data_IF_352596739208
#
_entry.id   IF_352596739208
#
_cell.length_a   1.000
_cell.length_b   1.000
_cell.length_c   1.000
_cell.angle_alpha   90.00
_cell.angle_beta   90.00
_cell.angle_gamma   90.00
#
_symmetry.space_group_name_H-M   'P 1'
#
loop_
_entity.id
_entity.type
_entity.pdbx_description
1 polymer ?
#
# COMPACT_ATOMS: atom_id res chain seq x y z
N UNK A 1 -3.70 -30.08 13.87
CA UNK A 1 -3.76 -29.47 12.58
C UNK A 1 -3.60 -30.68 11.51
N UNK A 2 -4.75 -30.83 10.93
CA UNK A 2 -4.92 -31.92 9.07
C UNK A 2 -5.34 -30.78 8.09
N UNK A 3 -4.62 -31.44 6.93
CA UNK A 3 -4.81 -31.39 5.38
C UNK A 3 -5.90 -31.62 5.29
N UNK A 4 -7.61 -31.92 5.20
CA UNK A 4 -8.41 -32.19 4.88
C UNK A 4 -8.64 -32.67 3.22
N UNK A 5 -8.35 -31.11 2.83
CA UNK A 5 -8.72 -31.08 1.29
C UNK A 5 -8.20 -29.87 0.45
N UNK A 6 -7.86 -30.11 -0.85
CA UNK A 6 -7.00 -28.75 -1.32
C UNK A 6 -8.11 -28.48 -2.98
N UNK A 7 -8.48 -27.03 -2.56
CA UNK A 7 -9.61 -27.11 -4.26
C UNK A 7 -8.17 -26.79 -5.29
N UNK A 8 -8.59 -27.22 -6.58
CA UNK A 8 -7.35 -27.13 -7.43
C UNK A 8 -8.73 -26.82 -8.65
N UNK A 9 -7.66 -25.92 -9.66
CA UNK A 9 -8.59 -25.80 -11.30
C UNK A 9 -8.22 -26.99 -12.07
N UNK A 10 -7.44 -27.62 -11.75
CA UNK A 10 -6.65 -28.85 -12.45
C UNK A 10 -6.06 -30.05 -11.41
N UNK A 11 -6.85 -30.72 -11.83
CA UNK A 11 -6.53 -32.32 -11.41
C UNK A 11 -5.03 -32.78 -11.86
N UNK A 12 -4.82 -32.28 -13.04
CA UNK A 12 -3.43 -32.95 -14.12
C UNK A 12 -2.13 -32.40 -13.79
N UNK A 13 -2.33 -31.38 -13.25
CA UNK A 13 -1.60 -30.07 -13.46
C UNK A 13 0.04 -30.85 -12.14
N UNK A 14 1.10 -30.57 -12.54
CA UNK A 14 2.14 -31.53 -11.70
C UNK A 14 2.48 -30.22 -10.44
N UNK A 15 2.96 -30.79 -9.16
CA UNK A 15 2.72 -29.84 -8.16
C UNK A 15 4.19 -30.22 -7.77
N UNK A 16 4.55 -29.37 -6.74
CA UNK A 16 5.96 -29.71 -6.08
C UNK A 16 6.17 -30.45 -5.03
N UNK A 17 4.79 -30.62 -4.31
CA UNK A 17 4.37 -31.32 -3.07
C UNK A 17 3.47 -32.82 -3.65
N UNK A 18 3.98 -33.43 -3.39
CA UNK A 18 3.25 -35.03 -3.48
C UNK A 18 2.11 -35.04 -2.81
N UNK A 19 0.88 -35.15 -2.64
CA UNK A 19 -0.43 -35.12 -1.45
C UNK A 19 -0.74 -36.51 -2.59
N UNK A 20 -1.54 -37.11 -1.31
CA UNK A 20 -2.50 -38.47 -2.34
C UNK A 20 -3.60 -37.21 -2.63
N UNK A 21 -3.52 -38.14 -4.48
CA UNK A 21 -4.54 -37.94 -4.87
C UNK A 21 -6.24 -37.60 -4.17
N UNK A 22 -6.51 -38.17 -3.63
CA UNK A 22 -8.06 -37.58 -2.52
C UNK A 22 -8.16 -36.64 -1.98
N UNK A 23 -7.35 -36.21 -1.91
CA UNK A 23 -6.93 -34.70 -1.24
C UNK A 23 -7.76 -33.22 -2.21
N UNK A 24 -7.25 -33.71 -3.46
CA UNK A 24 -7.33 -33.14 -4.58
C UNK A 24 -8.76 -32.88 -4.56
N UNK A 25 -9.85 -31.74 -5.19
CA UNK A 25 -10.91 -31.13 -5.60
C UNK A 25 -11.14 -30.39 -6.54
N UNK A 26 -12.04 -30.17 -7.60
CA UNK A 26 -12.46 -28.88 -8.51
C UNK A 26 -13.75 -28.77 -7.61
N UNK A 27 -14.16 -29.15 -7.07
CA UNK A 27 -15.81 -28.69 -6.37
C UNK A 27 -15.48 -28.20 -5.17
N UNK A 28 -14.95 -26.81 -5.64
CA UNK A 28 -14.49 -25.71 -4.24
C UNK A 28 -16.33 -25.38 -3.46
N UNK A 29 -17.51 -25.53 -3.96
CA UNK A 29 -17.85 -25.50 -2.94
C UNK A 29 -18.18 -26.21 -2.07
N UNK A 30 -17.55 -27.90 -2.21
CA UNK A 30 -17.80 -29.32 -1.02
C UNK A 30 -16.98 -28.50 -0.27
N UNK A 31 -15.87 -27.82 -0.43
CA UNK A 31 -14.97 -27.75 0.80
C UNK A 31 -15.82 -26.69 1.69
N UNK A 32 -15.92 -25.66 1.10
CA UNK A 32 -16.56 -25.09 2.28
C UNK A 32 -17.89 -24.90 3.13
N UNK A 33 -18.93 -26.24 2.51
CA UNK A 33 -20.03 -26.59 2.89
C UNK A 33 -19.86 -27.86 4.14
N UNK A 34 -18.41 -28.13 3.67
CA UNK A 34 -18.39 -29.57 4.24
C UNK A 34 -18.55 -29.19 6.36
N UNK A 35 -18.61 -30.32 7.05
CA UNK A 35 -19.25 -30.11 7.95
C UNK A 35 -18.12 -30.28 9.31
N UNK A 36 -17.33 -30.98 8.59
CA UNK A 36 -15.73 -32.00 9.21
C UNK A 36 -14.59 -30.89 9.26
N UNK A 37 -15.02 -29.77 8.18
CA UNK A 37 -13.84 -28.49 8.37
C UNK A 37 -14.10 -27.44 8.90
N UNK A 38 -12.99 -27.07 9.88
CA UNK A 38 -12.94 -25.92 10.98
C UNK A 38 -12.66 -24.90 10.18
N UNK A 39 -11.44 -24.79 9.63
CA UNK A 39 -10.67 -23.31 8.94
C UNK A 39 -10.79 -23.87 7.47
N UNK A 40 -10.98 -22.61 6.55
CA UNK A 40 -10.65 -22.47 5.06
C UNK A 40 -9.70 -21.59 4.90
N UNK A 41 -8.71 -21.87 4.00
CA UNK A 41 -7.69 -21.00 3.59
C UNK A 41 -7.86 -21.26 2.31
N UNK A 42 -8.18 -19.47 1.48
CA UNK A 42 -8.39 -18.97 0.56
C UNK A 42 -7.01 -18.17 -0.26
N UNK A 43 -6.85 -18.70 -1.39
CA UNK A 43 -5.62 -18.33 -1.95
C UNK A 43 -5.56 -18.34 -3.74
N UNK A 44 -6.93 -18.22 -3.82
CA UNK A 44 -7.15 -18.03 -5.09
C UNK A 44 -7.00 -16.99 -6.40
N UNK A 45 -7.10 -15.76 -5.82
CA UNK A 45 -6.61 -14.69 -6.28
C UNK A 45 -8.13 -14.04 -6.79
N UNK A 46 -7.99 -12.74 -6.89
CA UNK A 46 -9.06 -12.38 -8.11
C UNK A 46 -10.05 -12.16 -7.04
N UNK A 47 -11.42 -11.47 -7.79
CA UNK A 47 -12.40 -11.05 -6.45
C UNK A 47 -13.71 -12.39 -6.86
N UNK A 48 -13.93 -12.63 -7.41
CA UNK A 48 -14.75 -14.19 -7.55
C UNK A 48 -14.09 -15.15 -8.33
N UNK A 49 -14.65 -16.43 -7.95
CA UNK A 49 -15.53 -17.17 -6.54
C UNK A 49 -14.88 -16.33 -5.36
N UNK A 50 -13.80 -15.98 -5.29
CA UNK A 50 -13.20 -16.13 -3.33
C UNK A 50 -14.30 -15.36 -2.68
N UNK A 51 -14.77 -14.04 -2.92
CA UNK A 51 -15.37 -13.60 -2.36
C UNK A 51 -17.05 -14.18 -1.74
N UNK A 52 -16.97 -14.98 -3.02
CA UNK A 52 -18.62 -15.82 -2.41
C UNK A 52 -18.24 -16.99 -1.49
N UNK A 53 -16.98 -17.77 -1.67
CA UNK A 53 -16.72 -18.77 -0.93
C UNK A 53 -16.25 -18.34 -0.02
N UNK A 54 -16.13 -17.08 0.40
CA UNK A 54 -15.41 -16.78 2.21
C UNK A 54 -17.11 -16.35 2.72
N UNK A 55 -17.54 -16.00 2.11
CA UNK A 55 -19.01 -15.80 2.66
C UNK A 55 -19.96 -16.71 3.00
N UNK A 56 -19.75 -17.66 1.98
CA UNK A 56 -20.14 -19.31 2.19
C UNK A 56 -19.59 -19.67 3.46
N UNK A 57 -18.40 -19.89 3.59
CA UNK A 57 -17.70 -20.73 4.54
C UNK A 57 -18.03 -20.01 5.94
N UNK A 58 -18.14 -18.41 6.47
CA UNK A 58 -18.74 -17.76 6.79
C UNK A 58 -20.23 -18.21 7.53
N UNK A 59 -21.00 -18.31 6.71
CA UNK A 59 -22.61 -18.69 7.12
C UNK A 59 -22.27 -20.28 7.58
N UNK A 60 -21.40 -20.89 6.98
CA UNK A 60 -21.49 -22.53 7.13
C UNK A 60 -20.18 -22.17 8.75
N UNK A 61 -20.05 -21.34 9.43
CA UNK A 61 -19.77 -21.36 11.08
C UNK A 61 -17.86 -21.47 10.53
N UNK A 62 -17.20 -21.59 9.52
CA UNK A 62 -15.82 -21.42 9.28
C UNK A 62 -15.31 -20.58 9.46
N UNK A 63 -13.87 -20.76 10.04
CA UNK A 63 -12.97 -19.69 10.15
C UNK A 63 -12.24 -19.56 8.70
N UNK A 64 -11.88 -18.63 8.69
CA UNK A 64 -11.14 -17.96 7.31
C UNK A 64 -10.02 -17.48 7.42
N UNK A 65 -8.64 -18.00 6.60
CA UNK A 65 -7.28 -17.22 6.52
C UNK A 65 -7.74 -17.12 4.85
N UNK A 66 -7.14 -15.45 4.82
CA UNK A 66 -6.86 -15.63 3.37
C UNK A 66 -5.36 -14.69 2.71
N UNK A 67 -4.97 -14.85 1.76
CA UNK A 67 -3.95 -13.43 1.43
C UNK A 67 -4.35 -12.76 0.24
N UNK A 68 -6.10 -12.55 -0.13
CA UNK A 68 -6.42 -11.62 -1.06
C UNK A 68 -6.83 -10.34 -0.65
N UNK A 69 -5.68 -9.60 -1.04
CA UNK A 69 -5.92 -8.34 -0.54
C UNK A 69 -7.18 -7.90 -1.34
N UNK A 70 -7.29 -8.19 -3.07
CA UNK A 70 -8.16 -7.48 -3.52
C UNK A 70 -9.54 -7.76 -3.01
N UNK A 71 -9.86 -8.70 -2.58
CA UNK A 71 -11.43 -9.32 -1.70
C UNK A 71 -11.09 -8.29 -0.63
N UNK A 72 -10.29 -8.34 0.25
CA UNK A 72 -10.21 -7.60 1.46
C UNK A 72 -10.22 -6.33 1.54
N UNK A 73 -9.48 -5.75 0.09
CA UNK A 73 -9.76 -3.91 0.43
C UNK A 73 -10.81 -3.32 -0.38
N UNK A 74 -11.43 -4.51 -0.85
CA UNK A 74 -12.91 -4.01 -1.50
C UNK A 74 -14.21 -4.57 -0.52
N UNK A 75 -14.08 -5.60 -0.24
CA UNK A 75 -15.08 -5.85 0.41
C UNK A 75 -15.09 -6.52 1.82
N UNK A 76 -14.28 -6.28 2.70
CA UNK A 76 -13.72 -6.25 3.99
C UNK A 76 -14.44 -5.86 4.80
N UNK A 77 -15.32 -4.64 4.23
CA UNK A 77 -16.71 -4.46 5.52
C UNK A 77 -18.06 -5.66 5.78
N UNK A 78 -18.35 -6.12 4.24
CA UNK A 78 -19.29 -7.35 4.45
C UNK A 78 -18.40 -8.65 5.25
N UNK A 79 -17.57 -8.36 4.67
CA UNK A 79 -16.57 -10.08 4.88
C UNK A 79 -16.62 -9.90 6.88
N UNK A 80 -16.25 -9.34 7.16
CA UNK A 80 -16.19 -9.38 8.40
C UNK A 80 -17.49 -8.62 9.44
N UNK A 81 -18.05 -7.90 9.11
CA UNK A 81 -19.32 -7.75 9.75
C UNK A 81 -20.18 -9.23 9.41
N UNK A 82 -20.05 -9.79 8.54
CA UNK A 82 -20.49 -11.47 8.32
C UNK A 82 -20.35 -12.70 9.44
N UNK A 83 -18.93 -12.08 9.44
CA UNK A 83 -17.80 -12.81 10.56
C UNK A 83 -17.87 -13.09 11.85
N UNK A 84 -18.02 -11.22 12.50
CA UNK A 84 -18.26 -11.22 13.54
C UNK A 84 -19.99 -11.47 13.78
N UNK A 85 -21.25 -11.54 13.35
CA UNK A 85 -22.29 -12.09 12.89
C UNK A 85 -22.40 -13.57 13.38
N UNK A 86 -21.42 -14.20 12.90
CA UNK A 86 -21.43 -15.95 13.14
C UNK A 86 -20.33 -16.21 14.16
N UNK A 87 -19.29 -15.79 14.81
CA UNK A 87 -19.02 -15.89 15.64
C UNK A 87 -17.19 -16.72 14.76
N UNK A 88 -16.93 -16.24 14.06
CA UNK A 88 -15.67 -16.40 13.07
C UNK A 88 -14.64 -15.74 12.59
N UNK A 89 -13.36 -16.26 13.08
CA UNK A 89 -12.02 -15.27 13.00
C UNK A 89 -12.19 -15.19 11.00
N UNK A 90 -11.74 -14.12 10.77
CA UNK A 90 -11.22 -14.42 9.20
C UNK A 90 -9.70 -13.68 9.56
N UNK A 91 -8.66 -14.40 9.17
CA UNK A 91 -6.98 -13.58 9.58
C UNK A 91 -6.45 -13.79 7.76
N UNK A 92 -5.80 -12.13 7.65
CA UNK A 92 -5.34 -11.96 6.36
C UNK A 92 -4.06 -11.75 6.53
N UNK A 93 -2.97 -12.50 7.82
CA UNK A 93 -1.36 -11.77 7.51
C UNK A 93 -0.94 -11.93 6.13
N UNK A 94 -1.08 -12.62 5.51
CA UNK A 94 -0.76 -12.74 4.48
C UNK A 94 -1.23 -12.01 2.82
N UNK A 95 -2.18 -11.03 3.26
CA UNK A 95 -2.39 -9.91 2.42
C UNK A 95 -1.72 -9.11 2.17
N UNK A 96 -1.12 -8.53 3.23
CA UNK A 96 -0.21 -7.25 3.31
C UNK A 96 1.55 -8.04 3.31
N UNK A 97 2.28 -7.51 3.08
CA UNK A 97 3.53 -7.41 2.96
C UNK A 97 3.94 -8.89 3.04
N UNK A 98 3.34 -10.11 2.56
CA UNK A 98 4.18 -11.26 2.32
C UNK A 98 3.93 -12.06 3.48
N UNK A 99 5.41 -12.41 3.53
CA UNK A 99 6.26 -12.81 4.75
C UNK A 99 6.63 -11.85 6.17
N UNK A 100 6.25 -10.56 5.59
CA UNK A 100 6.48 -9.11 6.64
C UNK A 100 5.30 -9.40 8.04
N UNK A 101 5.26 -9.60 9.21
CA UNK A 101 4.37 -9.58 9.88
C UNK A 101 3.71 -8.15 10.39
N UNK A 102 2.69 -7.68 10.00
CA UNK A 102 2.49 -6.38 9.82
C UNK A 102 0.84 -6.29 10.14
N UNK A 103 0.28 -6.68 10.04
CA UNK A 103 -1.42 -7.54 10.65
C UNK A 103 -1.38 -7.66 12.27
N UNK A 104 -0.80 -8.24 12.80
CA UNK A 104 -0.59 -8.48 14.24
C UNK A 104 -0.31 -7.50 15.07
N UNK A 105 1.08 -6.86 14.41
CA UNK A 105 1.48 -6.22 15.40
C UNK A 105 0.48 -4.62 15.43
N UNK A 106 -0.15 -4.60 14.34
CA UNK A 106 -0.90 -3.37 14.32
C UNK A 106 -2.27 -3.21 14.85
N UNK A 107 -2.55 -4.65 15.05
CA UNK A 107 -3.61 -4.49 15.95
C UNK A 107 -3.78 -4.97 17.65
N UNK A 108 -2.07 -5.68 17.72
CA UNK A 108 -2.15 -6.13 18.90
C UNK A 108 -0.58 -5.58 19.77
N UNK A 109 0.15 -5.18 19.11
CA UNK A 109 1.90 -4.86 20.07
C UNK A 109 1.53 -3.01 19.39
N UNK A 110 0.59 -2.94 18.61
CA UNK A 110 0.76 -1.14 18.74
C UNK A 110 -0.40 -0.54 18.96
N UNK A 111 -1.15 -1.77 19.39
CA UNK A 111 -2.90 -0.78 19.76
C UNK A 111 -3.12 0.03 20.79
N UNK A 112 -1.88 0.26 21.81
CA UNK A 112 -1.71 0.63 23.16
C UNK A 112 -1.37 2.84 21.98
N UNK A 113 -0.55 2.60 21.43
CA UNK A 113 -0.33 3.94 20.90
C UNK A 113 -1.35 4.38 19.79
N UNK A 114 -1.19 5.94 19.67
CA UNK A 114 -1.95 6.36 18.61
C UNK A 114 -1.04 6.68 17.65
N UNK A 115 -1.43 6.36 16.49
CA UNK A 115 -0.71 5.87 14.99
C UNK A 115 -1.28 6.92 14.40
N UNK A 116 -0.21 7.95 13.81
CA UNK A 116 0.19 9.05 13.14
C UNK A 116 0.40 8.89 11.58
N UNK A 117 1.27 8.08 11.76
CA UNK A 117 1.33 7.60 10.14
C UNK A 117 1.68 6.22 9.64
N UNK A 118 1.32 5.60 8.46
CA UNK A 118 1.74 4.37 8.10
C UNK A 118 2.05 4.68 6.64
N UNK A 119 3.70 4.44 6.34
CA UNK A 119 4.02 4.42 5.04
C UNK A 119 4.56 3.24 4.43
N UNK A 120 4.66 2.81 3.05
CA UNK A 120 5.56 1.78 3.18
C UNK A 120 5.73 1.38 1.05
N UNK A 121 7.25 0.97 1.21
CA UNK A 121 7.28 0.26 -0.40
C UNK A 121 6.85 -1.47 0.13
N UNK A 122 5.37 -1.22 -0.58
CA UNK A 122 5.00 -2.71 -0.35
C UNK A 122 4.60 -3.60 -1.54
N UNK A 123 5.27 -3.15 -2.89
CA UNK A 123 4.76 -3.34 -4.14
C UNK A 123 7.09 -3.87 -4.00
N UNK A 124 6.85 -4.98 -4.36
CA UNK A 124 8.18 -5.87 -4.86
C UNK A 124 8.86 -5.14 -6.57
N UNK A 125 7.45 -5.46 -7.45
CA UNK A 125 7.71 -5.22 -8.71
C UNK A 125 8.31 -3.77 -9.12
N UNK A 126 7.31 -3.04 -8.36
CA UNK A 126 7.73 -1.06 -8.18
C UNK A 126 9.13 -1.11 -8.15
N UNK A 127 9.89 -1.34 -7.25
CA UNK A 127 10.85 -1.41 -6.00
C UNK A 127 12.08 -1.97 -6.69
N UNK A 128 12.03 -2.69 -7.29
CA UNK A 128 13.01 -3.74 -8.31
C UNK A 128 12.85 -3.08 -9.46
N UNK A 129 12.13 -2.78 -10.30
CA UNK A 129 12.02 -1.11 -11.24
C UNK A 129 12.86 0.01 -10.72
N UNK A 130 12.25 0.68 -9.76
CA UNK A 130 13.16 1.86 -9.75
C UNK A 130 14.39 1.88 -9.02
N UNK A 131 15.05 0.89 -8.85
CA UNK A 131 16.64 0.10 -7.95
C UNK A 131 17.14 0.13 -9.40
N UNK A 132 16.43 -0.62 -10.50
CA UNK A 132 17.49 -0.88 -11.49
C UNK A 132 18.17 0.27 -12.25
N UNK A 133 16.56 1.16 -12.56
CA UNK A 133 16.59 2.48 -13.02
C UNK A 133 18.02 3.28 -12.61
N UNK A 134 18.14 3.28 -11.03
CA UNK A 134 18.90 4.15 -10.29
C UNK A 134 20.30 3.97 -10.06
N UNK A 135 20.65 2.43 -10.35
CA UNK A 135 21.95 1.45 -10.17
C UNK A 135 22.67 1.53 -11.92
N UNK A 136 21.72 1.80 -12.49
CA UNK A 136 22.41 1.16 -14.06
C UNK A 136 21.84 2.50 -14.96
N UNK A 137 20.79 3.13 -14.72
CA UNK A 137 20.79 4.12 -15.66
C UNK A 137 19.45 4.50 -16.83
N UNK A 138 19.09 2.82 -16.64
CA UNK A 138 18.36 2.71 -18.10
C UNK A 138 16.82 3.18 -17.38
N UNK A 139 16.30 2.96 -18.72
CA UNK A 139 14.82 3.90 -19.02
C UNK A 139 13.44 2.69 -18.12
N UNK A 140 12.70 3.08 -17.79
CA UNK A 140 10.92 1.58 -17.60
C UNK A 140 11.07 1.26 -18.04
N UNK A 141 10.73 1.10 -19.91
CA UNK A 141 10.49 0.45 -20.79
C UNK A 141 11.50 -1.11 -20.56
N UNK A 142 12.99 -0.89 -20.78
CA UNK A 142 13.49 -1.67 -20.83
C UNK A 142 14.07 -2.78 -19.20
N UNK A 143 13.93 -1.93 -18.09
CA UNK A 143 13.93 -2.63 -16.52
C UNK A 143 12.33 -3.23 -16.55
N UNK A 144 11.41 -2.98 -17.06
CA UNK A 144 10.16 -3.75 -17.16
C UNK A 144 10.17 -5.03 -17.93
N UNK A 145 11.03 -5.12 -19.07
CA UNK A 145 10.72 -5.76 -19.87
C UNK A 145 11.97 -7.29 -19.23
N UNK A 146 13.14 -6.82 -19.05
CA UNK A 146 14.24 -7.44 -18.10
C UNK A 146 13.48 -7.80 -16.81
N UNK A 147 12.25 -7.38 -15.70
CA UNK A 147 11.57 -7.77 -14.80
C UNK A 147 10.54 -8.81 -14.88
N UNK A 148 9.96 -8.94 -16.30
CA UNK A 148 9.21 -9.65 -16.71
C UNK A 148 10.03 -11.28 -17.09
N UNK A 149 11.17 -10.80 -17.77
CA UNK A 149 11.65 -11.81 -18.29
C UNK A 149 12.22 -12.73 -17.23
N UNK A 150 12.54 -12.14 -16.14
CA UNK A 150 13.14 -12.91 -14.56
C UNK A 150 11.75 -13.45 -13.52
N UNK A 151 10.80 -12.63 -13.71
CA UNK A 151 9.42 -13.60 -13.34
C UNK A 151 9.00 -12.75 -12.46
N UNK A 152 9.58 -11.65 -12.47
CA UNK A 152 9.20 -10.23 -10.74
C UNK A 152 8.28 -9.45 -11.53
N UNK A 153 7.83 -9.21 -13.06
CA UNK A 153 6.38 -8.89 -13.36
C UNK A 153 5.82 -9.97 -13.77
N UNK A 154 4.44 -10.00 -13.81
CA UNK A 154 3.82 -10.65 -14.69
C UNK A 154 3.15 -10.01 -16.11
N UNK A 155 2.67 -10.83 -17.22
CA UNK A 155 2.49 -10.41 -18.82
C UNK A 155 1.63 -8.79 -18.76
N UNK A 156 0.65 -9.13 -17.59
CA UNK A 156 0.20 -7.80 -17.68
C UNK A 156 0.67 -7.20 -16.37
N UNK A 157 1.67 -6.39 -16.28
CA UNK A 157 2.44 -5.50 -15.07
C UNK A 157 1.35 -4.24 -14.40
N UNK A 158 -0.01 -4.17 -14.72
CA UNK A 158 -0.63 -3.25 -14.90
C UNK A 158 -0.71 -2.48 -13.15
N UNK A 159 -1.22 -4.03 -12.50
CA UNK A 159 -2.00 -3.48 -11.30
C UNK A 159 -0.61 -3.37 -10.20
N UNK A 160 0.87 -3.72 -10.66
CA UNK A 160 1.83 -3.25 -9.67
C UNK A 160 2.48 -1.70 -10.45
N UNK A 161 2.27 -1.70 -11.76
CA UNK A 161 2.77 -0.40 -12.11
C UNK A 161 2.42 0.94 -11.97
N UNK A 162 0.92 0.85 -11.99
CA UNK A 162 -0.07 1.72 -11.67
C UNK A 162 -0.39 1.87 -10.50
N UNK A 163 0.24 1.09 -9.71
CA UNK A 163 -0.19 1.39 -8.53
C UNK A 163 -1.35 0.60 -7.57
N UNK A 164 -1.63 -0.05 -8.49
CA UNK A 164 -3.17 -0.53 -7.84
C UNK A 164 -2.89 -1.54 -6.51
N UNK A 165 -1.65 -2.33 -6.75
CA UNK A 165 -1.37 -3.39 -5.53
C UNK A 165 -1.28 -2.53 -4.34
N UNK A 166 -0.27 -1.34 -4.45
CA UNK A 166 0.04 -1.28 -2.92
C UNK A 166 -1.33 0.10 -2.98
N UNK A 167 -2.59 0.49 -3.63
CA UNK A 167 -3.48 0.76 -2.68
C UNK A 167 -4.46 0.44 -2.21
N UNK A 168 -4.57 -1.05 -3.00
CA UNK A 168 -5.13 -2.11 -2.47
C UNK A 168 -4.57 -2.86 -0.74
N UNK A 169 -3.36 -2.38 -0.56
CA UNK A 169 -2.57 -2.66 0.73
C UNK A 169 -2.50 -1.79 1.97
N UNK A 170 -2.40 -0.48 1.06
CA UNK A 170 -2.52 0.99 2.15
C UNK A 170 -4.49 1.13 2.43
N UNK A 171 -4.68 0.66 2.11
CA UNK A 171 -6.62 0.98 2.05
C UNK A 171 -6.50 0.25 3.56
N UNK A 172 -5.72 -1.76 3.31
CA UNK A 172 -6.32 -2.42 4.63
C UNK A 172 -5.55 -2.20 5.54
N UNK A 173 -4.34 -1.87 5.23
CA UNK A 173 -3.28 -1.07 6.49
C UNK A 173 -3.79 0.21 7.12
N UNK A 174 -4.60 1.25 6.51
CA UNK A 174 -5.02 2.06 6.95
C UNK A 174 -6.12 1.97 8.37
N UNK A 175 -7.09 1.16 7.62
CA UNK A 175 -8.42 0.56 8.25
C UNK A 175 -8.16 -0.11 9.49
N UNK A 176 -6.55 -0.83 9.33
CA UNK A 176 -6.31 -1.44 11.04
C UNK A 176 -5.74 -0.72 11.86
N UNK A 177 -4.92 0.39 11.16
CA UNK A 177 -3.71 1.52 11.88
C UNK A 177 -4.70 2.37 12.37
N UNK A 178 -5.61 2.71 11.94
CA UNK A 178 -6.53 3.78 12.34
C UNK A 178 -8.35 3.60 12.71
N UNK A 179 -8.34 2.32 13.01
CA UNK A 179 -9.58 1.99 13.62
C UNK A 179 -10.87 2.56 12.86
N UNK A 180 -10.74 2.64 11.62
CA UNK A 180 -11.66 2.69 11.12
C UNK A 180 -11.71 2.29 9.29
N UNK A 181 -12.94 2.21 8.81
CA UNK A 181 -12.98 1.50 7.46
C UNK A 181 -12.39 2.40 6.43
N UNK A 182 -11.55 2.29 5.28
CA UNK A 182 -11.33 2.85 4.70
C UNK A 182 -11.70 2.01 3.33
N UNK A 183 -12.52 3.40 2.06
CA UNK A 183 -13.04 2.43 0.83
C UNK A 183 -11.87 2.79 0.04
N UNK A 184 -11.32 1.68 -1.07
CA UNK A 184 -10.58 1.79 -1.73
C UNK A 184 -10.50 2.44 -2.93
N UNK A 185 -11.32 2.78 -3.13
CA UNK A 185 -11.69 3.86 -4.05
C UNK A 185 -11.46 5.40 -4.22
N UNK A 186 -11.25 5.46 -2.46
CA UNK A 186 -11.42 6.94 -1.97
C UNK A 186 -9.21 7.00 -1.99
N UNK A 187 -8.62 6.26 -2.08
CA UNK A 187 -7.26 6.08 -1.94
C UNK A 187 -6.74 6.94 -3.07
N UNK A 188 -6.22 8.00 -3.47
CA UNK A 188 -5.36 8.20 -4.62
C UNK A 188 -4.00 7.50 -4.69
N UNK A 189 -4.22 7.31 -6.35
CA UNK A 189 -3.39 6.39 -6.94
C UNK A 189 -1.89 6.97 -8.10
N UNK A 190 -1.30 6.88 -8.11
CA UNK A 190 -0.40 7.26 -9.42
C UNK A 190 0.42 6.55 -9.62
N UNK A 191 1.31 5.66 -10.48
CA UNK A 191 1.86 4.78 -10.89
C UNK A 191 3.18 5.28 -11.30
N UNK A 192 4.13 4.52 -11.81
CA UNK A 192 5.33 4.59 -11.85
C UNK A 192 5.82 5.09 -13.31
N UNK A 193 5.01 4.50 -14.43
CA UNK A 193 5.39 4.59 -15.88
C UNK A 193 5.70 5.93 -16.47
N UNK A 194 5.42 7.13 -15.64
CA UNK A 194 6.17 8.46 -16.26
C UNK A 194 7.68 8.62 -15.49
N UNK A 195 7.83 8.18 -14.89
CA UNK A 195 9.55 8.07 -13.95
C UNK A 195 10.49 7.99 -15.43
N UNK A 196 11.48 8.23 -15.41
CA UNK A 196 12.14 8.49 -16.40
C UNK A 196 13.93 8.51 -16.01
N UNK A 197 14.98 7.99 -16.80
CA UNK A 197 15.86 7.74 -16.30
C UNK A 197 16.76 9.29 -15.75
N UNK A 198 16.35 10.25 -16.30
CA UNK A 198 15.93 11.50 -15.93
C UNK A 198 16.01 11.92 -14.56
N UNK A 199 14.85 11.51 -13.97
CA UNK A 199 14.02 11.88 -12.63
C UNK A 199 14.79 11.55 -11.82
N UNK A 200 15.58 10.58 -11.93
CA UNK A 200 16.02 9.53 -11.22
C UNK A 200 17.64 9.95 -11.03
N UNK A 201 18.17 10.66 -12.01
CA UNK A 201 19.42 10.98 -12.04
C UNK A 201 19.81 12.94 -11.43
N UNK A 202 18.37 13.47 -11.43
CA UNK A 202 18.04 14.71 -10.75
C UNK A 202 17.91 14.42 -9.41
N UNK A 203 16.81 13.77 -8.85
CA UNK A 203 16.58 12.82 -7.70
C UNK A 203 18.18 12.55 -6.70
N UNK A 204 18.61 11.41 -7.43
CA UNK A 204 19.81 11.61 -6.88
C UNK A 204 21.06 12.94 -6.66
N UNK A 205 21.00 13.72 -7.59
CA UNK A 205 22.10 15.12 -7.70
C UNK A 205 21.01 16.11 -6.40
N UNK A 206 20.25 15.58 -5.97
CA UNK A 206 19.20 16.45 -5.02
C UNK A 206 19.45 15.76 -3.63
N UNK A 207 20.18 14.77 -3.30
CA UNK A 207 20.09 13.83 -2.11
C UNK A 207 18.88 12.80 -2.16
N UNK A 208 18.08 12.39 -2.67
CA UNK A 208 16.83 11.96 -3.05
C UNK A 208 17.26 10.93 -3.53
N UNK A 209 16.19 9.43 -3.43
CA UNK A 209 15.72 8.35 -4.23
C UNK A 209 14.44 8.23 -4.23
N UNK A 210 13.70 8.11 -5.70
CA UNK A 210 12.54 7.22 -6.16
C UNK A 210 12.13 6.46 -5.72
N UNK A 211 11.23 6.49 -4.85
CA UNK A 211 10.14 5.19 -4.34
C UNK A 211 8.58 5.03 -4.52
N UNK A 212 8.06 4.24 -4.92
CA UNK A 212 6.57 4.07 -4.70
C UNK A 212 6.28 3.99 -3.59
N UNK A 213 5.50 5.06 -3.19
CA UNK A 213 5.38 4.83 -1.52
C UNK A 213 3.93 5.04 -1.60
N UNK A 214 3.36 3.84 -0.54
CA UNK A 214 2.02 3.68 -0.12
C UNK A 214 1.69 4.57 1.33
N UNK A 215 1.25 5.85 1.14
CA UNK A 215 0.91 6.57 2.86
C UNK A 215 -0.28 6.64 2.99
N UNK A 216 -0.80 6.19 4.58
CA UNK A 216 -1.78 6.63 5.44
C UNK A 216 -1.57 7.56 6.36
N UNK A 217 -1.52 8.77 6.39
CA UNK A 217 -1.37 9.82 7.68
C UNK A 217 -3.06 10.62 8.18
N UNK A 218 -2.88 10.79 9.07
CA UNK A 218 -3.69 11.72 9.82
C UNK A 218 -3.62 13.10 9.57
N UNK A 219 -4.44 13.83 9.07
CA UNK A 219 -5.03 15.04 9.68
C UNK A 219 -4.79 15.45 10.98
N UNK A 220 -3.86 15.91 11.55
CA UNK A 220 -3.79 16.89 12.91
C UNK A 220 -4.77 18.21 12.45
N UNK A 221 -5.57 18.51 13.14
CA UNK A 221 -6.67 19.81 12.84
C UNK A 221 -5.79 20.81 13.04
N UNK A 222 -5.74 21.96 12.64
CA UNK A 222 -4.75 23.14 13.34
C UNK A 222 -4.82 24.41 13.84
N UNK A 223 -6.03 23.70 14.61
CA UNK A 223 -6.49 24.40 16.06
C UNK A 223 -6.59 23.56 16.96
N UNK A 224 -5.36 23.80 17.52
CA UNK A 224 -5.78 22.44 19.21
C UNK A 224 -6.20 23.37 20.10
N UNK A 225 -7.15 24.22 20.39
CA UNK A 225 -7.51 25.29 21.39
C UNK A 225 -8.84 24.27 21.73
N UNK A 226 -9.38 23.41 21.04
CA UNK A 226 -11.29 22.86 21.49
C UNK A 226 -10.68 21.74 22.33
N UNK A 227 -11.09 21.92 24.03
CA UNK A 227 -11.03 20.86 24.48
C UNK A 227 -12.16 20.29 24.07
N UNK A 228 -12.60 19.68 23.27
CA UNK A 228 -13.50 18.48 22.85
C UNK A 228 -12.66 17.34 22.43
N UNK A 229 -13.32 16.16 23.28
CA UNK A 229 -12.52 14.99 23.79
C UNK A 229 -11.98 14.42 22.22
N UNK A 230 -10.68 14.57 21.92
CA UNK A 230 -10.21 13.98 20.56
C UNK A 230 -10.48 12.80 20.28
N UNK A 231 -11.11 11.82 21.14
CA UNK A 231 -11.13 10.62 21.25
C UNK A 231 -12.73 9.92 20.50
N UNK A 232 -13.53 11.11 20.43
CA UNK A 232 -14.97 11.12 19.88
C UNK A 232 -15.40 11.21 18.48
N UNK A 233 -14.03 11.90 17.60
CA UNK A 233 -14.46 12.44 16.22
C UNK A 233 -13.55 11.23 15.15
N UNK A 234 -14.31 11.10 14.54
CA UNK A 234 -13.67 9.71 13.18
C UNK A 234 -12.53 10.75 12.94
N UNK A 235 -11.66 9.45 12.64
CA UNK A 235 -10.13 10.43 12.10
C UNK A 235 -10.18 11.04 10.53
N UNK A 236 -9.47 12.26 10.20
CA UNK A 236 -9.77 12.66 9.14
C UNK A 236 -8.24 11.93 8.05
N UNK A 237 -8.44 11.22 7.45
CA UNK A 237 -6.76 11.13 6.61
C UNK A 237 -6.41 11.38 5.18
N UNK A 238 -5.28 11.45 4.94
CA UNK A 238 -4.74 11.45 3.61
C UNK A 238 -4.22 10.09 3.28
N UNK A 239 -4.53 9.41 2.49
CA UNK A 239 -4.41 8.32 1.82
C UNK A 239 -3.75 8.29 0.40
N UNK A 240 -2.77 7.97 0.08
CA UNK A 240 -2.43 8.03 -1.40
C UNK A 240 -1.29 6.73 -1.64
N UNK A 241 -0.74 7.07 -2.95
CA UNK A 241 -0.03 5.99 -3.59
C UNK A 241 0.74 6.47 -4.81
N UNK A 242 2.02 7.11 -4.82
CA UNK A 242 2.31 7.72 -5.86
C UNK A 242 3.88 7.53 -5.57
N UNK A 243 4.73 7.94 -6.85
CA UNK A 243 6.15 7.77 -6.79
C UNK A 243 6.52 9.04 -5.85
N UNK A 244 7.95 9.21 -5.57
CA UNK A 244 8.19 9.74 -4.02
C UNK A 244 9.50 10.24 -4.09
N UNK A 245 10.15 11.39 -3.80
CA UNK A 245 11.41 11.58 -3.63
C UNK A 245 11.50 11.39 -2.05
N UNK A 246 12.43 10.58 -1.99
CA UNK A 246 12.59 10.20 -0.24
C UNK A 246 14.59 10.58 0.16
N UNK A 247 14.50 11.33 1.06
CA UNK A 247 15.64 11.72 1.18
C UNK A 247 16.53 10.72 1.73
N UNK A 248 17.83 10.51 1.21
CA UNK A 248 18.95 9.09 0.92
C UNK A 248 18.85 8.72 2.42
N UNK A 249 18.54 10.03 3.74
CA UNK A 249 18.89 9.30 4.89
C UNK A 249 17.59 8.93 5.79
N UNK A 250 16.54 8.70 4.79
CA UNK A 250 14.87 8.52 5.47
C UNK A 250 15.61 6.62 5.42
N UNK A 251 15.17 6.09 6.73
CA UNK A 251 14.57 4.53 6.46
C UNK A 251 14.42 3.75 5.42
N UNK A 252 13.20 4.10 4.63
CA UNK A 252 12.62 3.60 3.35
C UNK A 252 13.92 3.43 2.16
N UNK A 253 14.68 4.71 1.91
CA UNK A 253 15.85 4.89 1.02
C UNK A 253 16.85 3.91 0.76
N UNK A 254 16.88 2.86 1.79
CA UNK A 254 17.69 1.84 1.84
C UNK A 254 16.85 0.50 1.61
N UNK A 255 15.73 0.73 1.35
CA UNK A 255 14.97 -0.95 0.88
C UNK A 255 15.10 -0.75 -0.91
N UNK A 256 15.93 -1.78 -1.00
CA UNK A 256 16.08 -2.00 -2.56
C UNK A 256 15.54 -3.12 -3.21
N UNK A 257 15.72 -3.48 -4.18
CA UNK A 257 15.22 -4.77 -5.07
C UNK A 257 13.98 -5.19 -4.48
N UNK A 258 13.65 -6.52 -4.82
CA UNK A 258 12.31 -7.24 -4.30
C UNK A 258 11.70 -7.22 -2.76
N UNK A 259 12.42 -6.37 -1.88
CA UNK A 259 12.07 -5.79 -0.36
C UNK A 259 10.73 -5.24 -0.60
N UNK A 260 10.00 -5.36 0.48
CA UNK A 260 9.54 -4.45 1.53
C UNK A 260 9.55 -3.41 2.47
N UNK A 261 9.09 -2.45 2.80
CA UNK A 261 9.34 -2.11 3.91
C UNK A 261 7.88 -1.32 4.47
N UNK A 262 6.92 -1.60 6.12
CA UNK A 262 6.13 -1.01 6.02
C UNK A 262 6.75 0.28 7.48
N UNK A 263 7.01 1.50 7.57
CA UNK A 263 7.12 2.29 8.61
C UNK A 263 5.86 2.75 9.40
N UNK A 264 5.91 2.53 10.41
CA UNK A 264 4.61 3.27 11.28
C UNK A 264 5.27 4.22 12.41
N UNK A 265 4.56 4.73 12.46
CA UNK A 265 4.72 6.30 13.53
C UNK A 265 3.17 6.43 14.18
N UNK A 266 4.01 6.40 15.55
CA UNK A 266 3.01 6.19 16.90
C UNK A 266 3.49 7.08 17.88
N UNK A 267 2.49 7.26 18.74
CA UNK A 267 2.98 7.77 20.19
C UNK A 267 2.35 7.30 21.16
N UNK A 268 2.73 6.95 21.97
CA UNK A 268 4.73 7.51 22.12
C UNK A 268 5.28 6.30 21.63
N UNK A 269 5.00 5.19 21.12
CA UNK A 269 5.83 4.43 20.57
C UNK A 269 7.24 4.99 19.68
N UNK A 270 7.46 6.30 18.97
CA UNK A 270 7.66 6.43 17.96
C UNK A 270 7.68 5.60 16.10
N UNK A 271 8.75 5.85 15.69
CA UNK A 271 8.88 4.86 14.08
C UNK A 271 9.30 3.40 14.73
N UNK A 272 8.48 2.57 13.63
CA UNK A 272 8.82 0.92 13.71
C UNK A 272 8.72 0.96 12.38
N UNK A 273 9.89 0.24 12.28
CA UNK A 273 9.87 0.18 10.29
C UNK A 273 10.05 -1.93 10.19
N UNK A 274 8.87 -2.80 9.58
CA UNK A 274 8.55 -3.61 9.48
C UNK A 274 9.67 -3.79 7.84
N UNK A 275 10.39 -4.29 8.03
CA UNK A 275 11.51 -4.96 6.80
C UNK A 275 11.41 -6.76 6.22
N UNK A 276 11.43 -6.97 4.95
CA UNK A 276 11.19 -8.03 4.61
C UNK A 276 10.75 -8.51 3.43
N UNK A 277 10.91 -9.76 3.11
CA UNK A 277 10.45 -10.18 1.13
C UNK A 277 8.62 -9.94 1.23
N UNK A 278 8.14 -9.32 0.70
CA UNK A 278 6.85 -8.52 0.82
C UNK A 278 6.24 -9.79 -0.42
N UNK A 279 6.54 -10.70 -0.96
CA UNK A 279 6.09 -11.98 -1.57
C UNK A 279 7.17 -13.32 -1.60
N UNK A 280 5.85 -13.89 -2.64
CA UNK A 280 7.07 -15.29 -2.80
C UNK A 280 6.63 -16.81 -1.91
N UNK A 281 6.15 -17.81 -2.43
CA UNK A 281 5.61 -19.04 -1.52
C UNK A 281 6.06 -19.37 -0.03
N UNK A 282 7.33 -18.92 -0.06
CA UNK A 282 7.87 -19.26 1.05
C UNK A 282 7.35 -18.15 2.22
N UNK A 283 7.58 -17.07 2.10
CA UNK A 283 7.05 -15.65 3.11
C UNK A 283 5.74 -15.96 3.18
N UNK A 284 4.96 -16.13 1.95
CA UNK A 284 3.46 -16.30 2.30
C UNK A 284 3.08 -16.86 2.86
N UNK A 285 3.61 -18.37 2.36
CA UNK A 285 3.39 -19.62 3.59
C UNK A 285 3.46 -19.46 5.00
N UNK A 286 4.44 -18.63 5.07
CA UNK A 286 4.93 -18.60 6.86
C UNK A 286 3.62 -17.95 7.45
N UNK A 287 2.71 -16.66 6.85
CA UNK A 287 2.07 -15.91 7.25
C UNK A 287 0.61 -16.63 7.37
N UNK A 288 0.57 -17.38 6.32
CA UNK A 288 -0.70 -18.02 6.01
C UNK A 288 -0.69 -19.24 7.33
N UNK A 289 0.36 -19.63 7.54
CA UNK A 289 0.45 -20.87 8.59
C UNK A 289 0.67 -20.37 10.06
N UNK A 290 0.86 -19.13 9.96
CA UNK A 290 0.53 -18.30 11.53
C UNK A 290 -0.73 -18.13 11.85
N UNK A 291 -1.51 -17.49 10.61
CA UNK A 291 -2.84 -17.39 10.84
C UNK A 291 -3.70 -18.87 11.23
N UNK A 292 -3.15 -19.84 10.62
CA UNK A 292 -4.13 -21.01 11.36
C UNK A 292 -3.80 -21.70 12.32
N UNK A 293 -2.23 -20.91 12.37
CA UNK A 293 -1.95 -21.72 14.29
C UNK A 293 -2.46 -21.32 15.14
N UNK A 294 -2.92 -19.37 14.69
CA UNK A 294 -3.69 -18.57 15.88
C UNK A 294 -4.96 -19.06 16.07
N UNK A 295 -5.70 -19.54 14.61
CA UNK A 295 -7.05 -19.61 14.66
C UNK A 295 -7.08 -21.31 15.56
N UNK A 296 -6.44 -22.07 15.56
CA UNK A 296 -6.28 -23.43 16.28
C UNK A 296 -6.26 -23.75 17.63
N UNK A 297 -5.19 -22.74 17.83
CA UNK A 297 -5.01 -22.31 19.64
C UNK A 297 -5.96 -21.95 20.13
N UNK A 298 -6.70 -20.89 19.69
CA UNK A 298 -8.04 -20.54 20.20
C UNK A 298 -8.54 -21.23 20.05
N UNK A 299 -9.52 -22.40 19.04
CA UNK A 299 -10.45 -23.37 19.32
C UNK A 299 -9.70 -24.54 20.29
N UNK A 300 -8.74 -24.86 20.46
CA UNK A 300 -8.14 -26.07 21.36
C UNK A 300 -8.48 -25.11 23.07
N UNK A 301 -8.04 -24.33 23.22
CA UNK A 301 -8.85 -23.34 24.36
C UNK A 301 -10.27 -23.86 24.90
N UNK A 302 -10.81 -23.28 23.79
CA UNK A 302 -12.40 -23.03 23.95
C UNK A 302 -13.05 -24.22 24.23
N UNK A 303 -12.64 -25.46 23.31
CA UNK A 303 -13.09 -26.59 23.25
C UNK A 303 -13.25 -27.44 25.10
N UNK A 304 -11.90 -26.75 25.89
CA UNK A 304 -11.66 -27.21 26.92
C UNK A 304 -12.40 -26.04 28.12
N UNK A 305 -13.00 -24.87 27.62
CA UNK A 305 -13.76 -24.01 28.51
C UNK A 305 -14.98 -24.74 29.02
N UNK A 306 -16.02 -24.76 29.86
CA UNK A 306 -16.81 -25.10 30.11
C UNK A 306 -17.60 -23.95 29.44
N UNK A 307 -18.99 -24.29 28.84
CA UNK A 307 -19.35 -23.20 27.66
C UNK A 307 -20.63 -22.82 28.68
N UNK A 308 -20.02 -21.51 28.21
CA UNK A 308 -20.87 -20.53 29.19
C UNK A 308 -21.23 -20.47 27.31
N UNK A 309 -22.66 -20.35 26.71
CA UNK A 309 -23.45 -20.40 25.40
C UNK A 309 -23.28 -18.99 25.14
N UNK A 310 -22.24 -18.51 25.02
CA UNK A 310 -22.16 -17.55 24.21
C UNK A 310 -20.41 -17.60 23.64
N UNK A 311 -20.30 -17.77 22.57
CA UNK A 311 -18.71 -17.74 22.08
C UNK A 311 -18.25 -16.13 21.68
N UNK A 312 -17.49 -15.26 22.13
CA UNK A 312 -17.02 -14.48 22.15
C UNK A 312 -15.65 -14.01 21.34
N UNK A 313 -15.75 -13.21 20.14
CA UNK A 313 -14.74 -13.29 19.57
C UNK A 313 -13.32 -12.66 20.59
N UNK A 314 -12.25 -13.42 20.14
CA UNK A 314 -11.27 -12.25 20.98
C UNK A 314 -10.78 -10.55 20.05
N UNK A 315 -11.04 -9.52 20.83
CA UNK A 315 -10.67 -8.30 20.04
C UNK A 315 -10.07 -7.61 19.37
N UNK A 316 -8.96 -8.64 20.14
CA UNK A 316 -7.64 -8.20 19.65
C UNK A 316 -7.11 -9.32 18.11
N UNK A 317 -8.03 -10.09 17.95
CA UNK A 317 -7.95 -11.05 16.22
C UNK A 317 -8.92 -10.72 15.85
N UNK A 318 -10.22 -10.69 16.39
CA UNK A 318 -11.33 -9.83 15.55
C UNK A 318 -11.41 -8.34 14.68
N UNK A 319 -11.63 -8.24 13.64
CA UNK A 319 -11.79 -6.87 12.86
C UNK A 319 -13.21 -6.45 13.32
N UNK A 320 -13.66 -5.57 13.73
CA UNK A 320 -14.72 -4.97 14.53
C UNK A 320 -14.61 -3.23 14.33
N UNK A 321 -13.82 -2.94 13.41
CA UNK A 321 -14.05 -1.13 12.37
C UNK A 321 -15.64 -1.59 12.09
N UNK A 322 -16.48 -0.46 13.07
CA UNK A 322 -17.64 0.25 12.72
C UNK A 322 -17.97 1.13 11.62
N UNK A 323 -16.90 2.02 11.64
CA UNK A 323 -17.07 3.22 10.83
C UNK A 323 -16.21 3.33 9.99
N UNK A 324 -16.11 4.48 8.89
CA UNK A 324 -15.43 4.88 8.19
C UNK A 324 -14.70 6.28 8.47
N UNK A 325 -13.21 6.13 8.14
CA UNK A 325 -12.30 7.31 8.15
C UNK A 325 -12.73 8.34 7.03
N UNK A 326 -12.94 9.45 7.43
CA UNK A 326 -12.91 10.61 6.64
C UNK A 326 -11.46 10.81 5.32
N UNK A 327 -11.58 11.10 4.64
CA UNK A 327 -10.55 10.98 3.56
C UNK A 327 -10.10 12.96 2.77
N UNK A 328 -9.27 13.06 3.71
CA UNK A 328 -8.77 14.86 2.86
C UNK A 328 -8.61 14.59 1.78
N UNK A 329 -9.19 15.44 1.10
CA UNK A 329 -9.25 15.73 -0.77
C UNK A 329 -7.38 16.07 -0.79
N UNK A 330 -6.95 15.21 -1.92
CA UNK A 330 -5.20 15.98 -2.26
C UNK A 330 -5.03 17.47 -2.58
N UNK A 331 -5.85 18.18 -2.86
CA UNK A 331 -5.95 19.55 -2.86
C UNK A 331 -5.13 19.92 -2.34
N UNK A 332 -5.45 19.64 -0.89
CA UNK A 332 -5.20 20.06 0.66
C UNK A 332 -4.13 19.32 1.45
N UNK A 333 -3.63 18.67 0.04
CA UNK A 333 -2.11 18.09 0.86
C UNK A 333 -1.52 18.92 1.14
N UNK A 334 -0.39 18.89 1.94
CA UNK A 334 0.70 19.81 2.20
C UNK A 334 2.25 18.87 2.39
N UNK A 335 3.00 19.28 1.47
CA UNK A 335 4.19 18.65 1.25
C UNK A 335 5.03 19.16 -0.55
N UNK A 336 6.21 18.57 -0.06
CA UNK A 336 7.07 19.59 -0.78
C UNK A 336 7.25 18.93 -2.47
N UNK A 337 7.22 19.61 -3.40
CA UNK A 337 7.50 19.28 -4.51
C UNK A 337 8.36 19.18 -5.51
N UNK A 338 9.00 18.47 -6.52
CA UNK A 338 9.53 18.54 -7.24
C UNK A 338 8.82 18.49 -8.99
N UNK A 339 9.74 19.86 -9.93
CA UNK A 339 8.91 19.90 -10.96
C UNK A 339 10.44 20.25 -11.97
N UNK A 340 9.99 18.95 -12.99
CA UNK A 340 11.08 19.39 -14.25
C UNK A 340 10.50 20.18 -15.11
N UNK A 341 10.90 21.04 -15.87
CA UNK A 341 10.59 22.57 -16.24
C UNK A 341 11.21 22.21 -17.70
N UNK A 342 10.80 22.32 -18.94
CA UNK A 342 11.68 21.97 -20.03
C UNK A 342 11.58 23.92 -20.80
N UNK A 343 11.84 24.15 -21.24
CA UNK A 343 12.15 25.69 -21.27
C UNK A 343 12.63 26.33 -22.61
N UNK A 344 12.75 27.26 -23.12
CA UNK A 344 13.78 27.87 -24.25
C UNK A 344 14.94 28.87 -23.17
N UNK A 345 15.90 28.85 -23.47
CA UNK A 345 17.09 29.42 -22.73
C UNK A 345 16.81 30.79 -23.24
N UNK A 346 15.80 31.90 -22.60
CA UNK A 346 15.97 33.01 -22.58
C UNK A 346 16.65 33.86 -21.17
N UNK A 347 16.79 34.77 -21.19
CA UNK A 347 17.28 35.33 -19.73
C UNK A 347 15.85 35.94 -19.54
N UNK A 348 16.10 35.72 -18.37
CA UNK A 348 14.42 36.01 -17.35
C UNK A 348 13.47 34.76 -17.52
N UNK A 349 13.74 33.96 -18.28
CA UNK A 349 12.71 32.54 -17.81
C UNK A 349 12.64 32.20 -16.63
N UNK A 350 13.75 31.85 -15.76
CA UNK A 350 13.72 31.69 -14.02
C UNK A 350 13.11 33.07 -13.62
N UNK A 351 13.00 33.88 -13.82
CA UNK A 351 12.45 35.04 -13.00
C UNK A 351 11.20 34.91 -13.10
N UNK A 352 10.60 34.35 -14.40
CA UNK A 352 9.25 34.71 -14.70
C UNK A 352 8.75 33.19 -13.98
N UNK A 353 9.40 31.93 -14.20
CA UNK A 353 9.41 30.73 -13.37
C UNK A 353 8.77 31.26 -11.86
N UNK A 354 9.94 31.60 -11.31
CA UNK A 354 9.72 32.14 -9.62
C UNK A 354 8.43 32.86 -9.21
N UNK A 355 8.56 33.86 -10.13
CA UNK A 355 7.13 34.81 -10.14
C UNK A 355 5.96 33.97 -10.25
N UNK A 356 5.53 33.44 -11.31
CA UNK A 356 4.67 32.16 -11.33
C UNK A 356 4.36 31.48 -9.78
N UNK A 357 5.20 31.02 -9.17
CA UNK A 357 4.94 30.32 -8.37
C UNK A 357 5.36 31.19 -6.97
N UNK A 358 5.66 32.32 -7.03
CA UNK A 358 5.55 33.23 -5.73
C UNK A 358 4.15 33.75 -5.84
N UNK A 359 3.20 34.02 -6.83
CA UNK A 359 1.93 34.21 -6.96
C UNK A 359 1.06 33.44 -6.54
N UNK A 360 1.26 32.48 -6.53
CA UNK A 360 0.27 31.37 -5.92
C UNK A 360 1.05 30.42 -4.74
N UNK A 361 1.59 31.33 -4.01
CA UNK A 361 2.17 31.31 -2.60
C UNK A 361 3.19 30.16 -2.78
N UNK A 362 3.38 29.88 -3.65
CA UNK A 362 4.48 28.45 -3.59
C UNK A 362 5.96 28.47 -3.32
N UNK A 363 6.30 28.94 -2.32
CA UNK A 363 8.07 28.87 -2.02
C UNK A 363 8.77 28.27 -2.52
N UNK A 364 10.00 28.60 -3.13
CA UNK A 364 11.20 27.53 -3.99
C UNK A 364 12.05 27.27 -2.72
N UNK A 365 12.37 25.78 -2.13
CA UNK A 365 14.10 25.39 -1.37
C UNK A 365 15.07 25.72 -2.76
N UNK A 366 15.26 25.34 -3.54
CA UNK A 366 15.94 25.13 -4.75
C UNK A 366 15.59 24.96 -6.42
N UNK A 367 16.55 25.69 -7.45
CA UNK A 367 16.38 25.84 -8.26
C UNK A 367 17.58 25.47 -8.96
N UNK A 368 17.61 24.60 -9.84
CA UNK A 368 18.73 24.12 -10.47
C UNK A 368 18.66 24.39 -11.96
N UNK A 369 18.80 25.12 -12.78
CA UNK A 369 19.17 24.90 -14.30
C UNK A 369 20.59 24.02 -14.88
N UNK A 370 19.88 23.38 -15.60
CA UNK A 370 21.42 22.67 -16.79
C UNK A 370 21.15 22.91 -17.94
N UNK A 371 22.28 23.24 -19.09
CA UNK A 371 22.00 23.42 -20.31
C UNK A 371 21.89 21.78 -21.01
N UNK A 372 20.55 21.74 -22.02
CA UNK A 372 20.42 21.09 -23.08
C UNK A 372 21.08 21.55 -24.09
N UNK A 373 21.44 20.64 -25.03
CA UNK A 373 21.28 20.84 -26.69
C UNK A 373 21.00 22.02 -27.00
N UNK A 374 21.60 23.18 -27.33
CA UNK A 374 20.77 23.94 -28.48
C UNK A 374 20.30 25.19 -27.49
N UNK A 375 19.18 25.88 -28.10
CA UNK A 375 18.77 26.66 -27.46
C UNK A 375 17.48 26.78 -26.30
N UNK A 376 17.49 25.20 -25.63
CA UNK A 376 16.63 24.92 -24.47
C UNK A 376 17.35 24.42 -23.47
N UNK A 377 16.66 24.78 -22.61
CA UNK A 377 17.05 24.38 -21.07
C UNK A 377 16.00 23.90 -20.13
N UNK A 378 16.43 22.96 -19.17
CA UNK A 378 15.83 22.70 -18.20
C UNK A 378 15.66 23.10 -16.84
N UNK A 379 14.78 23.80 -15.76
CA UNK A 379 14.65 24.11 -14.68
C UNK A 379 13.82 23.34 -14.30
N UNK A 380 15.01 22.74 -13.21
CA UNK A 380 14.47 21.80 -11.86
C UNK A 380 14.08 22.34 -10.46
N UNK A 381 12.77 22.32 -10.22
CA UNK A 381 12.62 23.11 -8.97
C UNK A 381 12.15 22.51 -7.96
N UNK A 382 12.57 22.55 -6.68
CA UNK A 382 12.45 21.51 -5.34
C UNK A 382 11.20 22.95 -4.67
N UNK A 383 10.42 22.53 -3.90
CA UNK A 383 9.55 23.44 -3.27
C UNK A 383 9.61 23.17 -2.17
N UNK A 384 9.37 24.12 -0.87
CA UNK A 384 8.98 23.88 0.79
C UNK A 384 7.78 23.30 0.84
N UNK A 385 7.06 22.81 1.86
CA UNK A 385 6.05 22.19 1.88
C UNK A 385 5.23 23.57 1.66
N UNK A 386 4.16 23.09 0.84
CA UNK A 386 2.98 24.10 0.10
C UNK A 386 1.96 22.83 -0.44
N UNK A 387 0.79 23.62 -0.09
CA UNK A 387 -0.63 22.64 -0.74
C UNK A 387 -0.24 22.42 -2.07
N UNK A 388 -0.64 21.08 -2.23
CA UNK A 388 -1.09 20.86 -3.71
C UNK A 388 -2.18 21.63 -4.44
N UNK A 389 -2.81 22.08 -3.95
CA UNK A 389 -3.86 22.72 -4.70
C UNK A 389 -3.13 24.72 -5.53
N UNK A 390 -2.17 25.23 -4.36
CA UNK A 390 -1.88 26.00 -4.92
C UNK A 390 -0.77 26.02 -5.94
N UNK A 391 0.20 24.61 -5.62
CA UNK A 391 1.12 23.94 -6.70
C UNK A 391 0.60 23.78 -7.75
N UNK A 392 -0.32 23.10 -8.39
CA UNK A 392 -1.53 22.73 -9.33
C UNK A 392 -1.50 23.88 -10.10
N UNK A 393 -2.35 25.12 -8.96
CA UNK A 393 -2.48 26.38 -10.02
C UNK A 393 -1.37 27.09 -10.38
N UNK A 394 -0.04 26.83 -9.98
CA UNK A 394 0.87 27.32 -10.63
C UNK A 394 1.25 26.86 -11.70
N UNK A 395 1.48 25.69 -11.94
CA UNK A 395 1.95 24.49 -13.07
C UNK A 395 0.87 24.68 -14.15
N UNK A 396 -0.48 24.89 -13.87
CA UNK A 396 -1.61 25.21 -14.59
C UNK A 396 -1.08 26.96 -15.53
N UNK A 397 -0.56 27.81 -14.76
CA UNK A 397 -0.44 29.59 -15.35
C UNK A 397 1.25 29.23 -15.87
N UNK A 398 2.23 28.14 -15.70
CA UNK A 398 3.36 28.06 -16.02
C UNK A 398 2.70 27.18 -17.63
N UNK A 399 2.47 26.61 -17.66
CA UNK A 399 1.47 26.28 -19.22
C UNK A 399 1.24 26.93 -20.20
N UNK A 400 0.89 28.02 -19.49
CA UNK A 400 0.67 29.12 -20.45
C UNK A 400 1.41 29.89 -21.05
N UNK A 401 2.71 30.08 -20.67
CA UNK A 401 3.75 30.88 -21.14
C UNK A 401 4.38 30.17 -22.17
N UNK A 402 4.60 31.44 -23.01
CA UNK A 402 5.32 30.91 -24.44
C UNK A 402 6.59 30.34 -24.55
N UNK A 403 7.32 30.45 -23.36
CA UNK A 403 9.07 30.26 -23.08
C UNK A 403 8.90 28.97 -22.62
N UNK A 404 7.90 27.99 -21.94
CA UNK A 404 7.63 26.67 -21.65
C UNK A 404 7.32 25.69 -22.60
N UNK A 405 8.21 24.89 -22.93
CA UNK A 405 7.82 23.64 -23.90
C UNK A 405 7.07 22.67 -23.07
N UNK A 406 7.57 22.24 -21.60
CA UNK A 406 6.86 21.68 -21.34
C UNK A 406 7.19 21.32 -19.51
N UNK A 407 6.00 21.04 -18.90
CA UNK A 407 6.19 20.51 -17.56
C UNK A 407 6.49 18.89 -17.37
N UNK A 408 7.77 18.62 -18.18
CA UNK A 408 8.24 16.83 -18.25
C UNK A 408 8.11 16.21 -16.98
N UNK A 409 7.98 16.62 -15.46
CA UNK A 409 7.83 15.75 -14.38
C UNK A 409 7.52 16.59 -13.26
N UNK A 410 6.89 15.99 -12.31
CA UNK A 410 5.98 16.39 -11.00
C UNK A 410 6.22 15.11 -10.40
N UNK A 411 7.15 15.15 -9.51
CA UNK A 411 6.79 14.55 -8.12
C UNK A 411 6.74 15.34 -6.93
N UNK A 412 5.91 14.37 -5.59
CA UNK A 412 6.06 14.64 -4.32
C UNK A 412 6.97 14.34 -3.53
N UNK A 413 7.79 14.99 -2.67
CA UNK A 413 9.16 14.65 -1.78
C UNK A 413 8.67 14.33 0.01
N UNK A 414 9.06 13.65 0.51
CA UNK A 414 9.03 13.80 1.79
C UNK A 414 9.75 14.52 2.61
#
# INVERSE_FOLDING_TARGET
LELYRVGVRSLDKPRKVALPPTLYTQDLESIVTDPTVDIVVELLGGLEPARSLILKAIEQGKHVVTANKAVIARYGDEIFTAAEKAGVYVLLEAAVGGGIPVIEPLKQSLCANRIQSVMGIVNGTTNYILTRMQHEGSDFDEVLADAQALGYAEADPTADVDGWDAADKIAILASLAFGGRVKRDEVYCEGIRRVSAAEIKYADQLGFTIKLLAIAKRVTPANEDSQTDKFQQPDELQIRVHPTLVPKEHPLASVNQVYNAILVEGDPVGQVMFFGPGAGAGPTASAVVSDILNIAAILTVDRKAPQSGQTTLDPLLACSHQHYCAITPMTELETRFYARVLTQDFPGVIGKVGTCFGNHHVSLESVVQQDTKGDRAEIVVVTHAVKEGDFQQALEELRGFPEIDEIASVLRAL
#
